data_IF_862811074812
#
_entry.id   IF_862811074812
#
_cell.length_a   1.000
_cell.length_b   1.000
_cell.length_c   1.000
_cell.angle_alpha   90.00
_cell.angle_beta   90.00
_cell.angle_gamma   90.00
#
_symmetry.space_group_name_H-M   'P 1'
#
loop_
_entity.id
_entity.type
_entity.pdbx_description
1 polymer ?
#
# COMPACT_ATOMS: atom_id res chain seq x y z
N UNK A 1 -20.82 -2.03 -13.86
CA UNK A 1 -20.30 -1.99 -12.41
C UNK A 1 -18.66 -2.25 -12.56
N UNK A 2 -17.59 -1.48 -11.85
CA UNK A 2 -16.60 -1.78 -11.84
C UNK A 2 -16.48 -3.48 -11.09
N UNK A 3 -15.20 -4.11 -11.88
CA UNK A 3 -15.01 -5.13 -11.25
C UNK A 3 -14.06 -5.19 -9.89
N UNK A 4 -15.44 -6.25 -8.90
CA UNK A 4 -13.76 -5.89 -7.42
C UNK A 4 -13.17 -7.11 -7.29
N UNK A 5 -11.73 -6.85 -7.13
CA UNK A 5 -10.33 -7.83 -7.13
C UNK A 5 -9.73 -8.28 -5.60
N UNK A 6 -10.38 -7.27 -4.82
CA UNK A 6 -10.01 -7.91 -3.18
C UNK A 6 -11.53 -7.30 -2.61
N UNK A 7 -12.03 -8.59 -1.80
CA UNK A 7 -13.47 -8.00 -0.63
C UNK A 7 -12.97 -8.67 0.28
N UNK A 8 -12.77 -7.86 1.65
CA UNK A 8 -12.41 -7.81 2.95
C UNK A 8 -14.21 -8.55 3.69
N UNK A 9 -14.33 -9.16 4.28
CA UNK A 9 -15.68 -9.23 5.29
C UNK A 9 -14.82 -9.82 6.83
N UNK A 10 -15.47 -8.75 7.81
CA UNK A 10 -15.42 -8.79 9.07
C UNK A 10 -14.07 -9.25 9.70
N UNK A 11 -13.13 -8.99 8.58
CA UNK A 11 -11.50 -9.20 9.07
C UNK A 11 -11.19 -8.99 10.53
N UNK A 12 -10.73 -10.16 11.26
CA UNK A 12 -10.21 -9.98 12.74
C UNK A 12 -9.16 -10.72 13.26
N UNK A 13 -8.19 -9.37 13.86
CA UNK A 13 -7.11 -10.40 14.25
C UNK A 13 -6.83 -9.85 15.60
N UNK A 14 -6.72 -10.46 16.78
CA UNK A 14 -6.41 -10.63 18.34
C UNK A 14 -4.69 -10.82 18.71
N UNK A 15 -3.70 -10.13 19.83
CA UNK A 15 -2.51 -10.79 19.65
C UNK A 15 -2.77 -10.53 21.15
N UNK A 16 -2.46 -11.67 22.25
CA UNK A 16 -2.63 -11.58 23.60
C UNK A 16 -3.87 -10.99 24.36
N UNK A 17 -5.10 -12.18 23.81
CA UNK A 17 -6.44 -10.99 24.02
C UNK A 17 -6.39 -9.64 23.57
N UNK A 18 -5.84 -8.98 23.01
CA UNK A 18 -5.85 -7.96 22.26
C UNK A 18 -6.49 -8.02 21.03
N UNK A 19 -7.57 -7.45 21.03
CA UNK A 19 -8.38 -6.89 19.69
C UNK A 19 -7.37 -5.82 18.38
N UNK A 20 -6.79 -6.51 18.01
CA UNK A 20 -5.75 -5.10 16.79
C UNK A 20 -6.52 -4.85 15.26
N UNK A 21 -7.40 -6.10 15.45
CA UNK A 21 -8.71 -5.55 13.88
C UNK A 21 -10.29 -6.17 14.74
N UNK A 22 -11.01 -5.05 14.55
CA UNK A 22 -11.94 -5.21 15.20
C UNK A 22 -13.16 -5.64 13.83
N UNK A 23 -12.76 -6.44 12.87
CA UNK A 23 -13.85 -6.63 11.75
C UNK A 23 -13.94 -5.48 11.10
N UNK A 24 -12.96 -5.37 10.06
CA UNK A 24 -13.07 -4.48 8.97
C UNK A 24 -13.90 -5.12 7.94
N UNK A 25 -14.36 -4.29 6.88
CA UNK A 25 -15.22 -4.72 5.63
C UNK A 25 -14.72 -3.67 4.62
N UNK A 26 -14.23 -4.24 3.52
CA UNK A 26 -14.49 -3.39 2.68
C UNK A 26 -14.35 -3.82 1.21
N UNK A 27 -14.23 -3.18 -0.17
CA UNK A 27 -13.66 -3.92 -1.54
C UNK A 27 -13.25 -2.57 -2.14
N UNK A 28 -12.22 -3.71 -3.21
CA UNK A 28 -10.97 -2.98 -3.89
C UNK A 28 -11.78 -3.30 -5.29
N UNK A 29 -11.67 -2.46 -5.88
CA UNK A 29 -11.65 -2.74 -7.70
C UNK A 29 -10.99 -2.30 -8.18
N UNK A 30 -10.93 -3.17 -9.24
CA UNK A 30 -9.61 -3.55 -10.30
C UNK A 30 -9.24 -1.87 -11.36
N UNK A 31 -7.92 -2.06 -10.85
CA UNK A 31 -6.90 -0.58 -11.37
C UNK A 31 -7.17 0.36 -10.40
N UNK A 32 -7.31 0.41 -9.40
CA UNK A 32 -8.20 1.81 -8.62
C UNK A 32 -6.58 1.65 -7.70
N UNK A 33 -6.04 2.70 -7.19
CA UNK A 33 -5.31 2.63 -6.03
C UNK A 33 -6.41 3.22 -4.62
N UNK A 34 -6.08 1.84 -3.65
CA UNK A 34 -6.51 2.13 -2.56
C UNK A 34 -6.37 2.52 -1.42
N UNK A 35 -6.21 3.64 -0.49
CA UNK A 35 -5.78 3.83 0.84
C UNK A 35 -6.25 2.91 2.26
N UNK A 36 -5.06 2.52 2.69
CA UNK A 36 -5.16 2.61 3.82
C UNK A 36 -5.24 3.58 5.18
N UNK A 37 -5.44 4.62 5.61
CA UNK A 37 -4.77 6.01 5.89
C UNK A 37 -5.52 5.73 7.65
N UNK A 38 -4.13 5.92 8.19
CA UNK A 38 -4.37 6.31 9.92
C UNK A 38 -3.48 6.29 10.90
N UNK A 39 -3.16 6.17 11.92
CA UNK A 39 -1.82 6.48 13.00
C UNK A 39 -1.51 5.17 13.47
N UNK A 40 -0.44 5.35 13.81
CA UNK A 40 0.37 4.44 13.98
C UNK A 40 -0.16 3.72 15.15
N UNK A 41 -0.51 2.37 15.12
CA UNK A 41 -0.95 0.58 15.54
C UNK A 41 -2.20 1.04 15.54
N UNK A 42 -2.96 1.40 14.09
CA UNK A 42 -4.28 1.79 14.02
C UNK A 42 -4.68 0.57 13.48
N UNK A 43 -3.79 -1.13 13.26
CA UNK A 43 -4.00 -2.04 12.53
C UNK A 43 -3.64 -2.45 10.99
N UNK A 44 -3.29 -1.13 10.48
CA UNK A 44 -2.81 -1.06 8.93
C UNK A 44 -2.09 -2.04 8.61
N UNK A 45 -0.74 -2.34 8.42
CA UNK A 45 -0.19 -3.31 8.76
C UNK A 45 -0.34 -4.60 8.71
N UNK A 46 -0.94 -4.81 10.03
CA UNK A 46 -1.35 -6.20 10.66
C UNK A 46 -2.73 -6.51 9.26
N UNK A 47 -3.70 -5.64 9.15
CA UNK A 47 -4.73 -5.41 8.29
C UNK A 47 -3.84 -6.00 6.83
N UNK A 48 -3.09 -5.90 5.98
CA UNK A 48 -2.09 -5.81 4.98
C UNK A 48 -1.97 -7.20 4.87
N UNK A 49 -0.96 -7.65 5.97
CA UNK A 49 -0.14 -9.25 6.45
C UNK A 49 -1.21 -10.22 6.58
N UNK A 50 -2.20 -9.62 7.14
CA UNK A 50 -3.29 -11.11 6.68
C UNK A 50 -3.68 -11.00 5.36
N UNK A 51 -4.14 -9.97 4.79
CA UNK A 51 -4.56 -10.26 2.91
C UNK A 51 -3.25 -10.92 2.22
N UNK A 52 -2.19 -10.76 2.85
CA UNK A 52 -0.69 -10.68 1.68
C UNK A 52 0.04 -12.41 2.33
N UNK A 53 -1.27 -13.39 2.80
CA UNK A 53 -0.95 -14.52 3.51
C UNK A 53 0.56 -14.21 4.51
N UNK A 54 1.04 -13.54 5.24
CA UNK A 54 2.12 -13.42 5.89
C UNK A 54 1.53 -13.24 7.78
N UNK A 55 0.29 -13.42 7.98
CA UNK A 55 -0.34 -13.38 8.80
C UNK A 55 -1.40 -14.11 9.58
N UNK A 56 -2.03 -15.34 9.79
CA UNK A 56 -2.84 -15.98 10.07
C UNK A 56 -4.65 -15.03 10.62
N UNK A 57 -5.59 -15.41 10.21
CA UNK A 57 -6.98 -14.37 10.22
C UNK A 57 -7.24 -15.29 11.14
N UNK A 58 -7.50 -14.52 12.18
CA UNK A 58 -8.47 -14.96 13.05
C UNK A 58 -9.93 -15.08 13.55
N UNK A 59 -10.53 -14.19 12.23
CA UNK A 59 -12.49 -14.13 11.98
C UNK A 59 -12.78 -13.37 11.05
N UNK A 60 -13.28 -13.68 9.96
CA UNK A 60 -13.66 -13.48 8.67
C UNK A 60 -13.33 -13.69 7.63
N UNK A 61 -12.89 -12.95 6.79
CA UNK A 61 -12.35 -13.70 5.64
C UNK A 61 -11.59 -12.46 4.54
N UNK A 62 -10.36 -12.79 3.90
CA UNK A 62 -10.24 -12.09 2.39
C UNK A 62 -10.17 -12.74 1.21
N UNK A 63 -10.79 -12.08 -0.35
CA UNK A 63 -10.52 -12.88 -1.22
C UNK A 63 -10.26 -11.69 -1.54
N UNK A 64 -9.14 -12.44 -3.14
CA UNK A 64 -8.21 -12.42 -4.30
C UNK A 64 -8.81 -12.39 -5.27
N UNK A 65 -9.55 -11.97 -6.27
CA UNK A 65 -9.93 -12.58 -7.41
C UNK A 65 -11.22 -13.90 -7.21
N UNK A 66 -11.97 -13.91 -6.41
CA UNK A 66 -12.09 -14.50 -5.89
C UNK A 66 -11.57 -16.33 -4.83
N UNK A 67 -10.62 -16.00 -4.83
CA UNK A 67 -9.77 -17.07 -4.09
C UNK A 67 -9.49 -16.70 -2.72
N UNK A 68 -9.71 -17.26 -1.45
CA UNK A 68 -9.80 -16.83 -0.59
C UNK A 68 -8.18 -17.56 -0.07
N UNK A 69 -8.10 -16.22 0.92
CA UNK A 69 -6.13 -15.78 1.00
C UNK A 69 -5.93 -16.75 2.21
N UNK A 70 -6.94 -17.51 2.97
CA UNK A 70 -6.58 -18.20 4.01
C UNK A 70 -6.32 -19.67 3.54
N UNK A 71 -7.41 -19.65 2.48
CA UNK A 71 -7.05 -21.37 1.82
C UNK A 71 -6.47 -21.93 1.17
N UNK A 72 -6.35 -20.86 0.13
CA UNK A 72 -4.96 -20.88 -0.81
C UNK A 72 -3.75 -19.93 -1.16
N UNK A 73 -3.34 -19.94 -0.25
CA UNK A 73 -2.41 -18.79 0.33
C UNK A 73 -1.06 -18.72 -1.20
N UNK A 74 -0.70 -20.39 -1.74
CA UNK A 74 -0.10 -20.49 -2.71
C UNK A 74 -0.26 -19.74 -3.58
N UNK A 75 -1.47 -19.58 -4.07
CA UNK A 75 -2.14 -18.96 -5.14
C UNK A 75 -2.30 -17.45 -5.49
N UNK A 76 -2.24 -17.12 -4.29
CA UNK A 76 -2.65 -15.74 -3.44
C UNK A 76 -1.07 -14.94 -3.75
N UNK A 77 -0.20 -15.67 -3.55
CA UNK A 77 1.52 -15.40 -3.56
C UNK A 77 2.10 -15.27 -5.01
N UNK A 78 1.00 -16.10 -6.35
CA UNK A 78 1.18 -15.34 -7.88
C UNK A 78 0.39 -14.66 -8.07
N UNK A 79 -0.54 -13.63 -7.25
CA UNK A 79 -1.37 -12.84 -7.71
C UNK A 79 -0.67 -11.24 -7.21
N UNK A 80 -0.35 -11.51 -6.35
CA UNK A 80 0.36 -10.21 -5.63
C UNK A 80 1.74 -9.79 -5.81
N UNK A 81 1.78 -8.97 -5.78
CA UNK A 81 3.28 -7.80 -5.25
C UNK A 81 3.16 -7.41 -4.00
N UNK A 82 4.11 -7.40 -3.16
CA UNK A 82 4.38 -6.99 -1.75
C UNK A 82 5.75 -6.32 -1.53
N UNK A 83 5.76 -5.07 -1.41
CA UNK A 83 6.84 -4.22 -1.07
C UNK A 83 6.42 -3.68 1.12
N UNK A 84 7.11 -4.64 1.80
CA UNK A 84 7.26 -4.63 2.71
C UNK A 84 7.63 -2.92 3.34
N UNK A 85 7.59 -2.58 4.45
CA UNK A 85 8.34 -1.53 5.15
C UNK A 85 10.52 -1.46 5.26
N UNK A 86 10.50 -2.66 5.35
CA UNK A 86 12.10 -3.36 5.61
C UNK A 86 12.33 -4.57 4.70
N UNK A 87 12.86 -4.33 3.53
CA UNK A 87 12.97 -5.19 2.75
C UNK A 87 14.56 -5.97 2.31
N UNK A 88 14.87 -6.88 3.44
CA UNK A 88 16.46 -7.04 2.72
C UNK A 88 16.44 -8.03 1.48
N UNK A 89 17.86 -7.52 0.93
CA UNK A 89 18.26 -8.25 -0.06
C UNK A 89 19.74 -8.49 0.49
N UNK A 90 20.09 -10.23 -0.50
CA UNK A 90 21.21 -10.31 -0.31
C UNK A 90 22.55 -9.62 -1.03
N UNK A 91 23.46 -9.21 0.07
CA UNK A 91 24.64 -8.45 0.32
C UNK A 91 25.40 -8.93 -1.61
N UNK A 92 26.52 -8.18 -1.60
CA UNK A 92 27.18 -8.23 -2.86
C UNK A 92 26.69 -8.82 -4.07
N UNK A 93 25.33 -9.05 -4.12
CA UNK A 93 25.01 -9.16 -5.79
C UNK A 93 24.25 -8.41 -6.14
N UNK A 94 24.66 -8.24 -7.90
CA UNK A 94 23.79 -7.51 -8.03
C UNK A 94 22.57 -6.99 -8.74
N UNK A 95 21.83 -5.67 -8.50
CA UNK A 95 20.49 -5.52 -9.16
C UNK A 95 20.16 -6.72 -9.93
N UNK A 96 20.56 -6.44 -11.39
CA UNK A 96 20.10 -7.66 -12.44
C UNK A 96 20.25 -9.01 -11.65
N UNK A 97 20.99 -9.45 -11.27
CA UNK A 97 21.36 -11.03 -10.27
C UNK A 97 20.09 -11.25 -9.62
N UNK A 98 19.47 -10.05 -8.74
CA UNK A 98 18.31 -10.31 -7.32
C UNK A 98 17.26 -10.21 -7.94
N UNK A 99 16.70 -9.20 -9.30
CA UNK A 99 15.86 -9.28 -9.95
C UNK A 99 15.18 -11.06 -10.67
N UNK A 100 16.69 -11.16 -11.54
CA UNK A 100 16.24 -12.81 -12.26
C UNK A 100 16.34 -13.54 -11.36
N UNK A 101 16.59 -13.72 -10.29
CA UNK A 101 16.56 -14.30 -9.01
C UNK A 101 14.82 -14.70 -8.42
N UNK A 102 14.18 -13.43 -8.24
CA UNK A 102 13.17 -13.47 -8.04
C UNK A 102 12.22 -13.44 -8.82
N UNK A 103 12.28 -13.36 -10.07
CA UNK A 103 11.65 -13.84 -11.37
C UNK A 103 11.63 -15.71 -11.30
N UNK A 104 12.85 -15.83 -11.07
CA UNK A 104 12.94 -17.43 -11.44
C UNK A 104 12.29 -17.90 -9.96
N UNK A 105 12.31 -17.41 -8.79
CA UNK A 105 11.27 -18.06 -7.74
C UNK A 105 9.44 -17.98 -7.66
N UNK A 106 9.49 -17.34 -8.67
CA UNK A 106 8.43 -17.25 -9.54
C UNK A 106 7.85 -18.19 -11.12
N UNK A 107 8.56 -19.11 -10.88
CA UNK A 107 9.05 -19.50 -12.22
C UNK A 107 9.35 -18.74 -13.54
N UNK A 108 9.07 -17.60 -13.49
CA UNK A 108 9.15 -16.32 -14.85
C UNK A 108 10.60 -16.39 -15.38
N UNK A 109 10.60 -15.28 -15.95
CA UNK A 109 11.52 -14.93 -16.75
C UNK A 109 11.59 -12.91 -16.59
N UNK A 110 12.39 -12.18 -16.08
CA UNK A 110 12.28 -11.06 -15.67
C UNK A 110 12.68 -10.07 -17.24
N UNK A 111 11.74 -9.30 -17.54
CA UNK A 111 12.89 -8.50 -18.20
C UNK A 111 13.52 -7.07 -17.45
N UNK A 112 14.50 -7.53 -17.23
CA UNK A 112 15.17 -6.43 -15.67
C UNK A 112 16.09 -5.55 -16.56
N UNK A 113 16.15 -5.32 -17.97
CA UNK A 113 15.91 -3.88 -18.70
C UNK A 113 14.84 -3.26 -18.27
N UNK A 114 13.65 -3.23 -18.70
CA UNK A 114 12.30 -2.59 -18.35
C UNK A 114 11.96 -2.65 -17.48
N UNK A 115 12.12 -3.28 -15.85
CA UNK A 115 12.30 -3.26 -14.60
C UNK A 115 13.03 -2.38 -13.90
N UNK A 116 14.43 -1.89 -14.25
CA UNK A 116 15.07 -0.91 -14.21
C UNK A 116 14.97 -0.02 -14.86
N UNK A 117 14.79 0.38 -15.94
CA UNK A 117 13.97 1.67 -16.92
C UNK A 117 12.52 2.42 -15.90
N UNK A 118 11.45 1.21 -15.58
CA UNK A 118 10.42 1.80 -14.74
C UNK A 118 10.58 2.43 -13.91
N UNK A 119 12.30 1.94 -13.10
CA UNK A 119 12.21 2.50 -11.59
C UNK A 119 13.61 3.55 -11.66
N UNK A 120 13.98 3.89 -12.82
CA UNK A 120 14.83 5.12 -12.59
C UNK A 120 16.35 4.51 -12.71
N UNK A 121 16.81 3.02 -12.35
CA UNK A 121 17.74 2.14 -12.05
C UNK A 121 18.77 1.93 -13.07
N UNK A 122 18.68 1.95 -14.29
CA UNK A 122 19.51 1.20 -14.99
C UNK A 122 20.86 1.81 -15.32
N UNK A 123 21.20 2.79 -15.04
CA UNK A 123 22.77 3.21 -14.70
C UNK A 123 23.38 2.61 -13.54
N UNK A 124 22.66 2.06 -12.51
CA UNK A 124 22.89 0.86 -11.34
C UNK A 124 22.71 -0.39 -11.54
N UNK A 125 22.64 -1.25 -12.69
CA UNK A 125 22.29 -2.53 -13.34
C UNK A 125 23.10 -3.18 -12.61
N UNK A 126 24.21 -2.94 -12.38
CA UNK A 126 25.42 -3.90 -12.08
C UNK A 126 25.70 -3.26 -11.04
N UNK A 127 25.11 -2.62 -9.98
CA UNK A 127 25.41 -2.03 -8.61
C UNK A 127 25.00 -2.93 -7.61
N UNK A 128 25.59 -2.97 -6.43
CA UNK A 128 24.72 -4.21 -5.33
C UNK A 128 24.17 -3.30 -4.67
N UNK A 129 23.19 -3.81 -3.84
CA UNK A 129 22.01 -2.93 -3.44
C UNK A 129 22.38 -2.16 -2.29
N UNK A 130 23.85 -2.28 -1.56
CA UNK A 130 24.01 -1.73 -0.14
C UNK A 130 24.68 -0.33 -0.87
N UNK A 131 24.78 -0.23 -2.05
CA UNK A 131 25.62 1.25 -2.29
C UNK A 131 24.21 1.93 -3.08
N UNK A 132 23.35 1.73 -2.63
CA UNK A 132 22.28 2.84 -3.41
C UNK A 132 21.74 3.22 -2.07
N UNK A 133 20.90 4.41 -2.37
CA UNK A 133 20.52 5.32 -1.63
C UNK A 133 18.88 4.83 -0.78
N UNK A 134 18.68 5.41 -0.09
CA UNK A 134 16.89 5.12 0.80
C UNK A 134 16.10 4.85 -0.25
N UNK A 135 15.95 6.00 -1.08
CA UNK A 135 15.13 6.01 -1.84
C UNK A 135 15.34 5.19 -3.01
N UNK A 136 16.91 4.67 -3.99
CA UNK A 136 16.56 4.10 -4.86
C UNK A 136 16.42 2.14 -4.42
N UNK A 137 17.10 2.25 -2.75
CA UNK A 137 16.47 0.77 -2.23
C UNK A 137 15.12 0.71 -2.54
N UNK A 138 14.24 2.09 -1.99
CA UNK A 138 12.84 1.74 -1.69
C UNK A 138 12.42 1.35 -3.74
N UNK A 139 12.85 2.13 -4.49
CA UNK A 139 12.51 1.74 -5.77
C UNK A 139 13.48 0.43 -6.48
N UNK A 140 14.24 0.02 -5.90
CA UNK A 140 14.44 -1.04 -6.28
C UNK A 140 13.03 -2.40 -5.89
N UNK A 141 13.14 -1.91 -4.20
CA UNK A 141 11.87 -3.50 -4.16
C UNK A 141 10.75 -3.34 -4.48
N UNK A 142 10.20 -1.89 -5.32
CA UNK A 142 8.71 -2.29 -5.92
C UNK A 142 9.67 -2.92 -7.38
N UNK A 143 10.48 -2.88 -7.87
CA UNK A 143 10.74 -3.23 -9.34
C UNK A 143 10.66 -4.55 -8.73
N UNK A 144 11.34 -5.37 -8.02
CA UNK A 144 11.49 -6.66 -7.61
C UNK A 144 9.96 -7.47 -7.08
N UNK A 145 9.39 -6.70 -6.26
CA UNK A 145 8.01 -6.85 -6.19
C UNK A 145 7.23 -7.19 -7.78
N UNK A 146 7.27 -6.28 -8.71
CA UNK A 146 6.51 -6.46 -10.15
C UNK A 146 7.43 -7.70 -10.91
N UNK A 147 8.22 -8.36 -10.30
CA UNK A 147 8.83 -8.54 -12.04
C UNK A 147 7.72 -10.23 -12.24
N UNK A 148 7.14 -10.32 -11.40
CA UNK A 148 5.86 -11.67 -12.26
C UNK A 148 4.11 -10.93 -12.45
N UNK A 149 4.57 -9.53 -12.60
CA UNK A 149 3.25 -9.09 -13.32
C UNK A 149 2.47 -9.20 -12.11
N UNK A 150 2.06 -8.36 -10.99
CA UNK A 150 1.09 -8.75 -9.58
C UNK A 150 -0.53 -8.62 -10.81
N UNK A 151 -1.38 -8.56 -10.08
CA UNK A 151 -2.84 -7.91 -9.94
C UNK A 151 -2.95 -7.21 -8.90
N UNK A 152 -2.73 -6.99 -7.94
CA UNK A 152 -2.59 -6.25 -6.85
C UNK A 152 -0.71 -6.42 -6.41
N UNK A 153 -0.69 -4.94 -6.51
CA UNK A 153 0.50 -4.67 -5.61
C UNK A 153 -0.04 -3.80 -4.53
N UNK A 154 1.18 -4.24 -3.24
CA UNK A 154 0.85 -4.19 -1.92
C UNK A 154 2.21 -2.95 -1.57
N UNK A 155 2.09 -1.62 -0.81
CA UNK A 155 2.73 -0.89 -0.35
C UNK A 155 2.35 -1.01 1.04
N UNK A 156 3.35 -1.39 2.08
CA UNK A 156 3.29 -0.96 3.75
C UNK A 156 3.75 0.63 3.69
N UNK A 157 3.32 1.63 3.73
CA UNK A 157 4.09 2.58 3.96
C UNK A 157 5.11 3.19 3.33
N UNK A 158 5.45 3.32 1.84
CA UNK A 158 6.38 3.40 1.19
C UNK A 158 6.88 4.20 1.16
N UNK A 159 6.86 5.86 1.61
CA UNK A 159 7.30 6.91 1.81
C UNK A 159 7.89 7.36 3.06
N UNK A 160 7.76 6.81 3.69
CA UNK A 160 8.34 6.60 5.24
C UNK A 160 9.93 7.33 5.36
N UNK A 161 10.31 7.85 5.69
CA UNK A 161 11.94 8.39 5.99
C UNK A 161 12.41 8.44 4.37
N UNK A 162 11.66 9.09 3.62
CA UNK A 162 12.40 9.85 2.63
C UNK A 162 11.84 11.00 2.31
N UNK A 163 12.98 11.57 2.12
CA UNK A 163 13.16 13.24 1.58
C UNK A 163 11.97 13.99 0.62
N UNK A 164 11.59 14.90 0.26
CA UNK A 164 10.49 15.51 -0.30
C UNK A 164 10.41 14.64 -1.94
N UNK A 165 11.93 15.19 -2.25
CA UNK A 165 12.14 14.71 -3.96
C UNK A 165 11.86 13.55 -3.44
N UNK A 166 12.30 12.65 -3.05
CA UNK A 166 11.97 11.38 -3.42
C UNK A 166 10.98 10.29 -3.09
N UNK A 167 9.96 11.11 -2.28
CA UNK A 167 8.53 10.76 -2.44
C UNK A 167 7.95 11.49 -3.61
N UNK A 168 7.95 12.78 -3.92
CA UNK A 168 7.46 12.75 -5.73
C UNK A 168 7.75 11.54 -5.77
N UNK A 169 9.12 11.30 -6.55
CA UNK A 169 9.61 10.78 -7.90
C UNK A 169 8.80 9.62 -7.08
N UNK A 170 8.43 8.87 -6.21
CA UNK A 170 7.80 7.23 -6.34
C UNK A 170 6.15 7.81 -6.08
N UNK A 171 5.60 8.63 -5.78
CA UNK A 171 4.30 9.23 -6.32
C UNK A 171 3.92 9.31 -7.78
N UNK A 172 5.03 9.64 -8.39
CA UNK A 172 4.96 9.35 -10.33
C UNK A 172 5.54 8.07 -10.30
N UNK A 173 6.34 7.38 -9.58
CA UNK A 173 6.34 5.72 -10.28
C UNK A 173 4.78 4.79 -9.82
N UNK A 174 4.29 4.94 -8.28
CA UNK A 174 2.63 4.69 -8.64
C UNK A 174 1.75 4.54 -9.07
N UNK A 175 1.85 6.16 -10.07
CA UNK A 175 1.01 6.17 -10.96
C UNK A 175 1.31 5.64 -12.17
N UNK A 176 2.96 5.62 -12.64
CA UNK A 176 2.99 4.80 -14.11
C UNK A 176 2.44 3.34 -13.38
N UNK A 177 2.59 2.40 -12.54
CA UNK A 177 2.49 1.10 -12.41
C UNK A 177 0.91 1.23 -12.38
N UNK A 178 0.05 2.02 -11.71
CA UNK A 178 -1.52 2.39 -12.14
C UNK A 178 -1.67 2.29 -13.53
N UNK A 179 -1.46 3.11 -14.14
CA UNK A 179 -1.38 3.59 -15.40
C UNK A 179 -1.41 1.90 -16.42
N UNK A 180 -0.69 1.14 -15.97
CA UNK A 180 -0.62 -0.31 -16.85
C UNK A 180 -1.20 -1.36 -16.28
N UNK A 181 -2.32 -0.50 -15.18
CA UNK A 181 -3.63 -1.73 -15.38
C UNK A 181 -3.28 -2.56 -14.10
N UNK A 182 -1.89 -2.32 -12.66
CA UNK A 182 -2.10 -2.58 -11.71
C UNK A 182 -3.27 -2.03 -10.65
N UNK A 183 -3.89 -3.03 -9.98
CA UNK A 183 -4.17 -2.36 -8.74
C UNK A 183 -3.66 -2.33 -7.56
N UNK A 184 -3.48 -1.08 -7.30
CA UNK A 184 -2.78 -1.04 -5.51
C UNK A 184 -3.21 -0.47 -4.33
N UNK A 185 -3.04 -1.27 -3.51
CA UNK A 185 -3.33 -0.63 -2.15
C UNK A 185 -2.32 -0.84 -1.34
N UNK A 186 -2.27 0.56 -0.81
CA UNK A 186 -1.22 1.11 0.16
C UNK A 186 -1.42 1.67 1.66
N UNK A 187 -0.69 1.45 2.66
CA UNK A 187 -0.88 2.25 3.76
C UNK A 187 -0.48 3.27 4.03
N UNK A 188 -0.89 4.48 4.63
CA UNK A 188 -0.13 5.21 4.62
C UNK A 188 -0.49 6.10 5.88
N UNK A 189 -0.04 7.00 7.06
CA UNK A 189 -0.10 7.99 7.82
C UNK A 189 -0.08 9.38 7.77
N UNK A 190 0.60 9.93 6.19
CA UNK A 190 0.65 10.71 5.05
C UNK A 190 -0.88 11.01 5.21
N UNK A 191 -1.40 12.17 5.03
CA UNK A 191 -2.89 12.49 4.41
C UNK A 191 -2.51 13.43 3.20
N UNK A 192 -1.29 13.86 2.74
CA UNK A 192 -1.13 14.46 1.22
C UNK A 192 -0.66 13.09 0.28
N UNK A 193 -0.28 12.38 0.89
CA UNK A 193 -0.05 10.77 0.14
C UNK A 193 -1.38 10.31 -0.52
N UNK A 194 -2.43 10.13 0.19
CA UNK A 194 -3.68 9.36 0.36
C UNK A 194 -4.66 10.95 -0.55
N UNK A 195 -4.22 11.99 -0.60
CA UNK A 195 -4.69 12.87 -1.36
C UNK A 195 -4.62 12.79 -2.83
N UNK A 196 -2.84 12.36 -3.13
CA UNK A 196 -2.50 12.41 -4.24
C UNK A 196 -2.85 11.35 -5.24
N UNK A 197 -2.51 10.46 -4.53
CA UNK A 197 -2.32 8.40 -5.01
C UNK A 197 -3.64 7.99 -5.10
N UNK A 198 -4.76 8.36 -4.16
CA UNK A 198 -5.22 7.15 -3.82
C UNK A 198 -7.00 7.96 -4.44
N UNK A 199 -7.40 6.94 -4.58
CA UNK A 199 -9.18 6.84 -5.35
C UNK A 199 -10.14 6.73 -4.54
N UNK A 200 -9.48 5.83 -3.36
CA UNK A 200 -10.54 5.88 -2.48
C UNK A 200 -9.88 5.71 -1.12
N UNK A 201 -10.12 6.18 0.09
CA UNK A 201 -9.43 5.95 1.07
C UNK A 201 -10.36 5.55 2.24
N UNK A 202 -9.88 3.92 2.84
CA UNK A 202 -10.22 3.64 4.18
C UNK A 202 -9.62 4.25 5.04
N UNK A 203 -10.17 5.70 6.47
CA UNK A 203 -9.57 5.70 7.59
C UNK A 203 -9.89 4.47 8.67
N UNK A 204 -8.54 4.45 9.15
CA UNK A 204 -8.53 3.23 10.32
C UNK A 204 -8.29 3.69 11.36
N UNK A 205 -8.83 3.94 12.53
CA UNK A 205 -8.50 4.18 13.76
C UNK A 205 -9.00 2.94 14.33
N UNK A 206 -8.11 2.52 16.10
CA UNK A 206 -8.34 2.10 16.84
C UNK A 206 -8.85 0.18 16.40
N UNK A 207 -8.19 -0.02 15.46
CA UNK A 207 -9.01 -1.69 14.17
C UNK A 207 -10.09 -1.86 14.09
N UNK A 208 -10.36 -0.01 13.77
CA UNK A 208 -11.88 -0.31 12.72
C UNK A 208 -11.42 0.92 11.74
N UNK A 209 -12.67 0.61 10.69
CA UNK A 209 -12.95 1.78 9.65
C UNK A 209 -13.54 2.57 9.96
N UNK A 210 -13.47 3.77 10.24
CA UNK A 210 -14.19 5.18 10.88
C UNK A 210 -15.01 5.67 9.57
N UNK A 211 -14.32 5.99 8.14
CA UNK A 211 -14.62 6.20 7.26
C UNK A 211 -14.05 5.27 5.84
N UNK A 212 -14.76 5.34 4.62
CA UNK A 212 -14.30 4.72 3.55
C UNK A 212 -14.53 5.67 2.11
N UNK A 213 -14.60 6.33 1.62
CA UNK A 213 -14.59 6.88 0.28
C UNK A 213 -13.16 7.50 -0.48
N UNK A 214 -13.55 8.48 -1.48
CA UNK A 214 -12.80 8.67 -2.16
C UNK A 214 -11.87 10.28 -1.27
N UNK A 215 -11.00 10.24 -1.52
CA UNK A 215 -10.75 11.61 -0.63
C UNK A 215 -11.31 13.31 -0.22
N UNK A 216 -11.62 13.27 -2.11
CA UNK A 216 -12.62 14.53 -2.09
C UNK A 216 -14.16 14.33 -1.56
N UNK A 217 -14.49 13.00 -1.54
CA UNK A 217 -15.47 12.80 -1.07
C UNK A 217 -16.00 13.00 0.49
N UNK A 218 -14.95 12.78 0.72
CA UNK A 218 -14.60 12.82 2.78
C UNK A 218 -14.61 13.94 3.02
N UNK A 219 -13.92 15.00 2.36
CA UNK A 219 -14.13 16.39 2.21
C UNK A 219 -14.90 16.92 2.34
N UNK A 220 -15.73 16.85 1.23
CA UNK A 220 -17.14 17.40 0.71
C UNK A 220 -18.16 17.18 1.71
N UNK A 221 -18.03 16.05 2.72
CA UNK A 221 -18.92 15.27 3.60
C UNK A 221 -18.57 16.60 4.65
N UNK A 222 -17.23 16.48 5.14
CA UNK A 222 -16.92 17.37 6.44
C UNK A 222 -17.30 18.75 6.51
N UNK A 223 -17.34 19.45 4.88
CA UNK A 223 -17.73 21.27 4.56
C UNK A 223 -19.15 20.70 4.95
N UNK A 224 -20.15 20.16 4.57
CA UNK A 224 -21.61 19.60 4.43
C UNK A 224 -22.01 19.57 5.54
N UNK A 225 -21.54 19.07 6.94
CA UNK A 225 -21.76 19.29 8.14
C UNK A 225 -21.42 20.82 8.93
N UNK A 226 -20.49 21.87 8.29
CA UNK A 226 -20.55 22.83 8.46
C UNK A 226 -19.40 23.13 9.03
N UNK A 227 -18.60 22.34 8.92
CA UNK A 227 -16.95 22.55 9.14
C UNK A 227 -16.32 23.65 8.92
N UNK A 228 -15.80 24.64 9.68
CA UNK A 228 -15.19 25.78 8.93
C UNK A 228 -13.62 25.91 9.35
N UNK A 229 -12.74 25.96 8.48
CA UNK A 229 -11.10 25.85 9.37
C UNK A 229 -11.32 27.66 9.41
N UNK A 230 -9.88 28.07 10.26
CA UNK A 230 -9.84 28.97 10.90
C UNK A 230 -9.09 29.42 9.61
N UNK A 231 -9.44 31.05 9.73
CA UNK A 231 -9.33 32.22 8.50
C UNK A 231 -7.82 31.86 7.68
N UNK A 232 -6.82 30.96 8.08
CA UNK A 232 -5.30 30.74 7.19
C UNK A 232 -4.86 30.08 6.75
N UNK A 233 -6.14 28.92 6.32
CA UNK A 233 -6.18 27.94 5.55
C UNK A 233 -7.09 27.75 4.59
N UNK A 234 -7.17 27.75 3.34
CA UNK A 234 -8.27 28.21 2.22
C UNK A 234 -9.26 27.22 2.26
N UNK A 235 -9.05 26.15 2.68
CA UNK A 235 -9.79 24.79 2.34
C UNK A 235 -9.32 23.42 3.37
N UNK A 236 -10.89 23.01 3.56
CA UNK A 236 -10.22 21.74 4.38
C UNK A 236 -9.83 20.17 3.31
N UNK A 237 -9.10 19.32 4.28
CA UNK A 237 -7.93 18.38 3.71
C UNK A 237 -8.06 17.35 4.55
N UNK A 238 -7.75 15.96 3.57
CA UNK A 238 -8.17 14.77 4.01
C UNK A 238 -7.67 14.67 6.15
N UNK A 239 -6.51 15.65 6.17
CA UNK A 239 -6.05 15.29 8.07
C UNK A 239 -7.03 16.05 8.90
N UNK A 240 -7.96 17.32 8.26
CA UNK A 240 -9.03 17.63 9.08
C UNK A 240 -10.26 17.06 9.28
N UNK A 241 -10.51 16.05 8.42
CA UNK A 241 -11.41 14.76 8.27
C UNK A 241 -11.08 13.69 9.35
N UNK A 242 -9.74 13.00 9.32
CA UNK A 242 -9.42 12.64 10.47
C UNK A 242 -9.28 13.17 11.14
N UNK A 243 -8.74 14.43 11.70
CA UNK A 243 -9.46 14.85 13.25
C UNK A 243 -10.64 14.72 13.65
N UNK A 244 -11.12 15.28 12.48
CA UNK A 244 -12.72 15.14 13.35
C UNK A 244 -13.25 14.09 13.60
N UNK A 245 -13.16 12.84 13.33
CA UNK A 245 -13.50 11.53 12.80
C UNK A 245 -13.12 11.04 14.29
N UNK A 246 -11.97 10.68 14.63
CA UNK A 246 -11.05 10.00 15.70
C UNK A 246 -10.90 11.08 16.78
N UNK A 247 -10.52 12.39 16.74
CA UNK A 247 -10.38 13.74 18.22
C UNK A 247 -8.71 13.24 17.97
N UNK A 248 -8.10 12.81 17.38
CA UNK A 248 -7.31 12.71 17.01
C UNK A 248 -5.96 13.51 16.24
N UNK A 249 -4.73 14.00 16.33
CA UNK A 249 -3.91 14.53 15.72
C UNK A 249 -2.89 13.37 14.96
N UNK A 250 -2.66 13.73 13.81
CA UNK A 250 -1.15 12.50 13.63
C UNK A 250 -0.06 13.38 14.16
N UNK A 251 0.96 12.46 14.92
CA UNK A 251 1.68 12.83 15.60
C UNK A 251 2.95 11.75 14.86
N UNK A 252 3.86 12.56 14.16
CA UNK A 252 5.08 11.96 13.69
C UNK A 252 5.81 11.10 14.52
#
# INVERSE_FOLDING_TARGET
MAEVILKVDNLQKSYDGKKVVKGISFEVKKGEVFGILGPNGAGKTTTLEMIETLRPIDGGQALINGVNVAKEPQKIRYMIGVQTQSTAFMDKVKLTELLEQQAAAYGERADVKRLLDDVDLSDKASSYIEYLSGGQKQRFSIAAALVHQPKIFFMDEPTTGLDPQARRNLWDLVQKIRAEGTTIILTTHYMEEAEVLCDRVAIMDEGQIVALDSPKSLVQKLLSKGFKKDQHIAQANLEDVFINLTGKELKD
#
